data_IF_540783310727
#
_entry.id   IF_540783310727
#
_cell.length_a   1.000
_cell.length_b   1.000
_cell.length_c   1.000
_cell.angle_alpha   90.00
_cell.angle_beta   90.00
_cell.angle_gamma   90.00
#
_symmetry.space_group_name_H-M   'P 1'
#
loop_
_entity.id
_entity.type
_entity.pdbx_description
1 polymer ?
#
# COMPACT_ATOMS: atom_id res chain seq x y z
N UNK A 1 -61.21 -1.52 -13.13
CA UNK A 1 -60.53 -1.29 -11.62
C UNK A 1 -58.88 -1.78 -11.78
N UNK A 2 -57.83 -0.67 -12.29
CA UNK A 2 -56.44 -1.03 -12.52
C UNK A 2 -56.00 -1.24 -11.48
N UNK A 3 -54.75 -1.85 -10.74
CA UNK A 3 -54.08 -1.64 -9.77
C UNK A 3 -52.78 -0.61 -10.50
N UNK A 4 -52.80 -0.04 -9.32
CA UNK A 4 -51.72 0.80 -9.29
C UNK A 4 -50.53 0.09 -8.66
N UNK A 5 -49.44 0.34 -10.03
CA UNK A 5 -48.10 -0.03 -9.59
C UNK A 5 -47.38 1.08 -8.43
N UNK A 6 -47.10 0.60 -7.40
CA UNK A 6 -46.10 1.14 -6.62
C UNK A 6 -45.11 0.75 -6.89
N UNK A 7 -44.16 2.02 -7.48
CA UNK A 7 -42.82 1.72 -7.30
C UNK A 7 -41.67 2.66 -6.31
N UNK A 8 -41.75 1.41 -5.91
CA UNK A 8 -40.55 1.03 -4.25
C UNK A 8 -39.51 1.55 -4.71
N UNK A 9 -39.37 3.18 -4.03
CA UNK A 9 -37.92 3.74 -4.29
C UNK A 9 -36.56 2.78 -3.85
N UNK A 10 -35.57 2.26 -4.93
CA UNK A 10 -34.01 1.53 -4.21
C UNK A 10 -34.02 2.65 -3.07
N UNK A 11 -34.03 1.28 -1.93
CA UNK A 11 -33.55 1.72 -0.66
C UNK A 11 -31.80 1.75 -0.86
N UNK A 12 -31.35 2.95 -0.81
CA UNK A 12 -29.30 3.03 -0.58
C UNK A 12 -29.34 1.93 0.53
N UNK A 13 -28.76 0.75 0.09
CA UNK A 13 -27.86 0.11 0.84
C UNK A 13 -26.68 1.01 1.89
N UNK A 14 -27.88 1.43 2.55
CA UNK A 14 -26.10 1.82 3.71
C UNK A 14 -25.14 0.48 4.57
N UNK A 15 -24.39 0.27 3.20
CA UNK A 15 -23.43 -0.36 3.53
C UNK A 15 -22.29 -0.49 4.42
N UNK A 16 -22.10 0.75 5.08
CA UNK A 16 -20.68 1.07 5.68
C UNK A 16 -20.74 2.11 7.35
N UNK A 17 -22.61 2.10 7.20
CA UNK A 17 -22.88 2.46 8.54
C UNK A 17 -22.52 0.97 9.55
N UNK A 18 -21.77 0.38 10.46
CA UNK A 18 -21.84 -0.56 11.04
C UNK A 18 -23.31 -0.70 11.79
N UNK A 19 -23.90 -1.92 11.26
CA UNK A 19 -24.54 -2.25 12.56
C UNK A 19 -23.93 -2.52 13.94
N UNK A 20 -23.97 -1.80 14.86
CA UNK A 20 -22.95 -2.11 15.92
C UNK A 20 -22.75 -3.63 16.55
N UNK A 21 -23.40 -4.71 16.05
CA UNK A 21 -23.66 -5.52 16.68
C UNK A 21 -23.42 -7.10 16.30
N UNK A 22 -22.81 -7.42 14.99
CA UNK A 22 -21.80 -8.27 14.54
C UNK A 22 -20.61 -8.44 16.13
N UNK A 23 -20.56 -8.90 16.82
CA UNK A 23 -19.54 -9.05 17.62
C UNK A 23 -18.40 -10.54 17.06
N UNK A 24 -17.77 -10.62 16.33
CA UNK A 24 -17.03 -12.00 16.09
C UNK A 24 -16.99 -12.59 17.27
N UNK A 25 -16.37 -13.54 17.39
CA UNK A 25 -16.37 -14.54 18.54
C UNK A 25 -14.97 -14.68 17.96
N UNK A 26 -13.55 -14.55 19.01
CA UNK A 26 -12.53 -14.21 18.79
C UNK A 26 -11.87 -15.27 17.98
N UNK A 27 -12.37 -16.84 18.63
CA UNK A 27 -11.35 -18.31 18.08
C UNK A 27 -12.16 -18.59 16.32
N UNK A 28 -13.17 -17.38 16.12
CA UNK A 28 -13.64 -17.41 14.51
C UNK A 28 -13.06 -17.23 13.54
N UNK A 29 -11.92 -15.99 14.11
CA UNK A 29 -11.09 -14.92 13.32
C UNK A 29 -9.90 -16.08 12.51
N UNK A 30 -9.69 -15.96 11.66
CA UNK A 30 -8.56 -16.17 10.51
C UNK A 30 -8.11 -15.66 9.48
N UNK A 31 -7.16 -14.89 10.21
CA UNK A 31 -6.60 -13.99 9.14
C UNK A 31 -5.24 -14.72 7.87
N UNK A 32 -5.68 -15.91 7.78
CA UNK A 32 -4.58 -16.31 6.63
C UNK A 32 -5.74 -17.34 5.43
N UNK A 33 -7.03 -16.85 6.31
CA UNK A 33 -8.63 -17.85 4.87
C UNK A 33 -7.93 -15.90 3.97
N UNK A 34 -7.93 -16.55 3.05
CA UNK A 34 -8.36 -15.46 1.59
C UNK A 34 -10.04 -14.68 1.70
N UNK A 35 -10.49 -15.79 1.96
CA UNK A 35 -11.61 -15.33 2.23
C UNK A 35 -12.41 -14.54 3.28
N UNK A 36 -11.94 -14.50 4.58
CA UNK A 36 -11.82 -13.17 5.73
C UNK A 36 -11.52 -12.01 5.02
N UNK A 37 -10.30 -11.87 3.76
CA UNK A 37 -9.95 -10.83 3.27
C UNK A 37 -10.92 -10.08 2.06
N UNK A 38 -11.80 -11.18 1.81
CA UNK A 38 -12.84 -10.72 0.74
C UNK A 38 -14.17 -10.11 1.01
N UNK A 39 -14.12 -10.30 2.94
CA UNK A 39 -15.26 -10.02 3.43
C UNK A 39 -15.33 -8.09 3.32
N UNK A 40 -16.57 -7.26 3.28
CA UNK A 40 -16.88 -6.20 3.45
C UNK A 40 -15.54 -5.62 4.53
N UNK A 41 -15.39 -4.12 4.34
CA UNK A 41 -14.33 -3.78 5.64
C UNK A 41 -14.71 -3.53 6.70
N UNK A 42 -16.07 -2.60 6.29
CA UNK A 42 -16.55 -3.23 8.29
C UNK A 42 -16.36 -4.80 8.96
N UNK A 43 -17.13 -5.34 8.38
CA UNK A 43 -16.69 -6.44 9.20
C UNK A 43 -15.08 -7.32 9.21
N UNK A 44 -14.30 -6.68 8.80
CA UNK A 44 -12.83 -6.64 8.68
C UNK A 44 -12.22 -6.60 9.98
N UNK A 45 -13.19 -4.55 9.95
CA UNK A 45 -12.50 -4.21 10.97
C UNK A 45 -12.75 -4.32 12.51
N UNK A 46 -14.55 -4.92 12.42
CA UNK A 46 -14.65 -5.26 13.56
C UNK A 46 -14.16 -6.55 14.06
N UNK A 47 -13.89 -7.47 13.27
CA UNK A 47 -13.01 -8.29 13.72
C UNK A 47 -11.27 -8.10 14.23
N UNK A 48 -10.87 -6.76 13.71
CA UNK A 48 -9.41 -6.06 14.72
C UNK A 48 -9.77 -5.96 15.46
N UNK A 49 -11.54 -5.09 16.13
CA UNK A 49 -11.39 -4.53 17.11
C UNK A 49 -11.72 -5.57 18.36
N UNK A 50 -12.21 -6.96 18.12
CA UNK A 50 -12.08 -8.27 18.66
C UNK A 50 -10.49 -8.70 18.87
N UNK A 51 -9.87 -8.69 17.78
CA UNK A 51 -8.58 -9.24 18.52
C UNK A 51 -7.99 -7.97 19.13
N UNK A 52 -7.93 -6.82 19.21
CA UNK A 52 -7.60 -5.34 20.24
C UNK A 52 -7.89 -5.56 21.06
N UNK A 53 -9.14 -6.31 21.52
CA UNK A 53 -9.64 -6.28 23.00
C UNK A 53 -9.51 -7.71 23.78
N UNK A 54 -9.62 -8.59 23.03
CA UNK A 54 -9.62 -9.37 23.64
C UNK A 54 -8.57 -10.53 23.31
N UNK A 55 -7.80 -10.43 22.28
CA UNK A 55 -6.34 -11.31 22.10
C UNK A 55 -5.28 -10.24 21.32
N UNK A 56 -4.92 -8.98 21.53
CA UNK A 56 -4.09 -8.03 20.58
C UNK A 56 -2.62 -8.85 20.33
N UNK A 57 -2.71 -9.83 20.62
CA UNK A 57 -1.09 -10.58 20.20
C UNK A 57 -1.56 -12.05 20.12
N UNK A 58 -1.82 -12.52 18.87
CA UNK A 58 -2.85 -13.44 18.57
C UNK A 58 -2.00 -14.59 17.56
N UNK A 59 -1.87 -16.11 17.70
CA UNK A 59 -1.05 -16.32 16.71
C UNK A 59 -1.56 -17.28 15.73
N UNK A 60 -1.57 -17.77 14.52
CA UNK A 60 -2.16 -17.95 13.14
C UNK A 60 -1.21 -19.01 12.55
N UNK A 61 -1.73 -19.70 12.17
CA UNK A 61 -0.87 -20.69 11.04
C UNK A 61 -0.54 -19.89 9.87
N UNK A 62 0.58 -20.22 8.86
CA UNK A 62 0.73 -19.97 8.14
C UNK A 62 -0.33 -19.96 6.29
N UNK A 63 -0.55 -19.57 5.65
CA UNK A 63 -1.42 -19.83 4.63
C UNK A 63 -0.90 -21.32 3.82
N UNK A 64 -1.32 -21.93 2.94
CA UNK A 64 -0.93 -23.00 1.84
C UNK A 64 -0.82 -21.93 0.79
N UNK A 65 -0.26 -22.22 -0.08
CA UNK A 65 -0.20 -21.67 -1.54
C UNK A 65 -0.39 -23.17 -2.30
N UNK A 66 -1.63 -22.93 -3.10
CA UNK A 66 -2.18 -24.14 -3.63
C UNK A 66 -1.48 -24.14 -5.35
N UNK A 67 -1.50 -24.83 -5.90
CA UNK A 67 -0.92 -24.60 -7.60
C UNK A 67 -0.24 -24.00 -8.02
N UNK A 68 1.01 -24.10 -7.07
CA UNK A 68 2.72 -23.69 -7.07
C UNK A 68 3.53 -24.84 -7.76
N UNK A 69 4.46 -25.08 -8.81
CA UNK A 69 5.08 -25.88 -8.96
C UNK A 69 6.44 -25.88 -7.91
N UNK A 70 6.64 -25.10 -6.89
CA UNK A 70 7.37 -25.35 -5.97
C UNK A 70 7.04 -24.77 -4.73
N UNK A 71 7.47 -26.02 -3.87
CA UNK A 71 7.29 -26.14 -2.67
C UNK A 71 7.46 -25.41 -1.56
N UNK A 72 7.19 -24.93 -0.63
CA UNK A 72 7.17 -24.12 0.42
C UNK A 72 7.34 -24.90 2.01
N UNK A 73 8.41 -25.11 2.85
CA UNK A 73 7.94 -25.65 3.67
C UNK A 73 7.17 -25.17 4.96
N UNK A 74 5.92 -25.50 5.28
CA UNK A 74 5.23 -24.88 5.96
C UNK A 74 6.18 -24.63 7.17
N UNK A 75 6.15 -23.17 7.87
CA UNK A 75 6.49 -22.83 8.93
C UNK A 75 5.67 -22.72 10.19
N UNK A 76 6.43 -22.23 11.41
CA UNK A 76 5.64 -22.56 12.79
C UNK A 76 4.21 -21.33 13.23
N UNK A 77 4.08 -20.35 11.46
CA UNK A 77 3.06 -19.42 11.84
C UNK A 77 3.57 -18.14 11.65
N UNK A 78 2.96 -17.41 12.79
CA UNK A 78 3.02 -15.69 12.93
C UNK A 78 1.96 -15.10 14.15
N UNK A 79 2.72 -14.31 14.84
CA UNK A 79 1.65 -13.37 15.69
C UNK A 79 1.32 -12.17 15.37
N UNK A 80 0.29 -11.96 15.35
CA UNK A 80 -0.75 -10.99 15.14
C UNK A 80 -0.62 -9.66 16.07
N UNK A 81 0.28 -8.54 15.80
CA UNK A 81 0.47 -7.26 16.55
C UNK A 81 -1.01 -6.20 15.82
N UNK A 82 -2.12 -6.35 16.65
CA UNK A 82 -2.82 -5.60 16.37
C UNK A 82 -3.12 -4.15 17.39
N UNK A 83 -2.73 -4.18 18.06
CA UNK A 83 -2.52 -2.60 18.79
C UNK A 83 -1.72 -1.90 18.49
N UNK A 84 -1.78 -0.56 18.66
CA UNK A 84 -0.88 0.50 17.84
C UNK A 84 0.38 0.40 18.50
N UNK A 85 0.40 0.37 20.25
CA UNK A 85 1.36 0.54 21.49
C UNK A 85 2.65 -0.70 20.74
N UNK A 86 2.08 -1.96 20.62
CA UNK A 86 2.81 -3.12 20.10
C UNK A 86 3.65 -2.82 18.58
N UNK A 87 2.49 -2.60 17.87
CA UNK A 87 3.21 -2.18 16.53
C UNK A 87 4.15 -1.26 16.85
N UNK A 88 4.38 0.04 17.33
CA UNK A 88 5.08 0.76 17.89
C UNK A 88 6.72 0.50 18.43
N UNK A 89 6.62 -0.49 19.32
CA UNK A 89 7.77 -0.99 20.00
C UNK A 89 8.43 -1.96 19.42
N UNK A 90 7.57 -2.74 18.53
CA UNK A 90 8.40 -3.49 17.57
C UNK A 90 9.23 -3.17 16.03
N UNK A 91 8.77 -1.95 15.63
CA UNK A 91 9.04 -1.07 15.07
C UNK A 91 10.47 -0.23 15.20
N UNK A 92 10.37 0.20 16.73
CA UNK A 92 11.72 1.15 17.42
C UNK A 92 12.46 0.12 17.89
N UNK A 93 12.21 -1.45 18.07
CA UNK A 93 13.64 -2.16 18.31
C UNK A 93 13.80 -3.23 17.24
N UNK A 94 14.65 -2.80 15.50
CA UNK A 94 14.85 -3.31 14.81
C UNK A 94 16.15 -4.41 15.47
N UNK A 95 16.52 -4.49 16.03
CA UNK A 95 17.85 -5.01 16.48
C UNK A 95 17.19 -6.11 17.77
N UNK A 96 15.79 -6.28 17.99
CA UNK A 96 15.22 -7.36 18.49
C UNK A 96 14.12 -7.96 16.97
N UNK A 97 13.55 -7.25 16.22
CA UNK A 97 12.83 -7.39 15.45
C UNK A 97 12.87 -6.73 14.16
N UNK A 98 14.01 -8.44 13.56
CA UNK A 98 14.18 -8.16 12.27
C UNK A 98 13.46 -8.06 11.23
N UNK A 99 13.57 -7.21 10.35
CA UNK A 99 13.30 -7.17 8.73
C UNK A 99 14.11 -8.21 7.60
N UNK A 100 15.08 -8.31 7.90
CA UNK A 100 16.23 -9.08 7.25
C UNK A 100 15.20 -10.76 6.31
N UNK A 101 14.78 -11.43 7.45
CA UNK A 101 14.01 -12.70 7.43
C UNK A 101 12.77 -12.57 6.35
N UNK A 102 12.41 -11.45 6.30
CA UNK A 102 11.38 -11.60 4.96
C UNK A 102 10.14 -10.36 5.97
N UNK A 103 10.20 -9.31 5.24
CA UNK A 103 9.53 -8.03 5.90
C UNK A 103 7.75 -8.12 4.85
N UNK A 104 7.76 -8.86 3.91
CA UNK A 104 6.96 -8.41 3.13
C UNK A 104 6.06 -10.21 2.64
N UNK A 105 6.50 -11.04 2.97
CA UNK A 105 6.10 -12.06 3.20
C UNK A 105 5.37 -12.46 4.68
N UNK A 106 4.25 -14.04 4.66
CA UNK A 106 3.89 -14.69 5.80
C UNK A 106 5.11 -16.39 5.98
N UNK A 107 5.07 -16.21 4.66
CA UNK A 107 6.53 -18.03 4.76
C UNK A 107 7.79 -17.24 4.81
N UNK A 108 8.62 -18.10 5.05
CA UNK A 108 9.85 -18.01 4.74
C UNK A 108 10.03 -18.60 3.37
N UNK A 109 10.26 -17.37 2.63
CA UNK A 109 11.22 -17.68 1.65
C UNK A 109 12.55 -17.85 1.22
N UNK A 110 13.05 -18.19 0.29
CA UNK A 110 14.64 -18.46 -0.10
C UNK A 110 15.20 -17.18 -0.19
N UNK A 111 16.61 -16.77 0.38
CA UNK A 111 17.19 -15.34 0.61
C UNK A 111 17.31 -14.77 -0.44
N UNK A 112 17.79 -15.98 -1.37
CA UNK A 112 17.01 -14.82 -3.28
C UNK A 112 16.30 -14.29 -3.58
N UNK A 113 15.30 -14.61 -3.03
CA UNK A 113 13.63 -14.27 -3.46
C UNK A 113 13.70 -13.04 -2.57
N UNK A 114 13.82 -13.39 -1.71
CA UNK A 114 13.38 -11.89 -0.30
C UNK A 114 14.70 -11.03 -0.83
N UNK A 115 15.47 -11.43 -1.18
CA UNK A 115 16.97 -10.17 -1.63
C UNK A 115 16.35 -9.37 -3.01
N UNK A 116 15.57 -10.43 -3.76
CA UNK A 116 15.28 -10.19 -5.77
C UNK A 116 13.97 -9.20 -5.25
N UNK A 117 13.20 -9.44 -4.67
CA UNK A 117 11.78 -8.84 -4.76
C UNK A 117 11.37 -7.69 -3.69
N UNK A 118 12.01 -7.85 -2.38
CA UNK A 118 11.91 -7.00 -1.33
C UNK A 118 13.11 -5.87 -1.39
N UNK A 119 14.22 -6.25 -1.58
CA UNK A 119 15.32 -5.44 -1.87
C UNK A 119 15.81 -4.69 -0.83
N UNK A 120 15.78 -3.03 -0.26
CA UNK A 120 16.14 -2.79 0.75
C UNK A 120 14.93 -3.23 2.28
N UNK A 121 13.34 -3.07 1.65
CA UNK A 121 12.62 -3.85 2.62
C UNK A 121 12.87 -4.79 3.90
N UNK A 122 13.63 -5.70 2.90
CA UNK A 122 13.71 -7.03 3.76
C UNK A 122 15.14 -6.85 4.32
N UNK A 123 15.84 -5.87 4.78
CA UNK A 123 17.43 -5.95 4.97
C UNK A 123 17.34 -5.11 6.51
N UNK A 124 18.47 -5.74 7.37
CA UNK A 124 18.81 -4.88 8.62
C UNK A 124 19.95 -4.33 8.22
N UNK A 125 20.70 -3.26 9.42
CA UNK A 125 21.44 -3.18 9.48
C UNK A 125 23.04 -4.04 9.73
N UNK A 126 23.91 -3.37 8.98
CA UNK A 126 24.48 -2.52 8.77
C UNK A 126 23.97 -2.52 7.01
N UNK A 127 23.24 -3.34 6.33
CA UNK A 127 23.14 -3.19 4.81
C UNK A 127 21.85 -2.40 4.76
N UNK A 128 21.22 -2.18 5.89
CA UNK A 128 19.91 -1.29 5.31
C UNK A 128 20.12 0.08 5.22
N UNK A 129 21.14 0.42 6.36
CA UNK A 129 21.00 2.05 6.80
C UNK A 129 22.22 2.15 5.62
N UNK A 130 22.95 1.36 4.81
CA UNK A 130 24.27 1.85 3.37
C UNK A 130 22.90 2.09 2.26
N UNK A 131 22.04 1.11 2.11
CA UNK A 131 20.99 1.61 0.75
C UNK A 131 20.37 2.47 1.50
N UNK A 132 19.91 2.60 2.04
CA UNK A 132 18.76 4.02 2.07
C UNK A 132 19.56 5.22 2.57
N UNK A 133 21.02 5.24 2.63
CA UNK A 133 21.85 6.61 2.80
C UNK A 133 22.07 6.62 1.09
N UNK A 134 22.53 5.54 0.35
CA UNK A 134 22.72 5.54 -1.28
C UNK A 134 21.16 6.27 -2.12
N UNK A 135 20.35 5.50 -1.61
CA UNK A 135 18.97 5.89 -2.48
C UNK A 135 18.83 7.41 -1.85
N UNK A 136 18.69 7.51 -0.52
CA UNK A 136 17.98 8.99 -0.25
C UNK A 136 18.52 9.96 -0.73
N UNK A 137 20.30 10.22 -1.17
CA UNK A 137 21.05 10.75 -1.82
C UNK A 137 20.21 11.35 -3.24
N UNK A 138 19.52 10.37 -4.09
CA UNK A 138 19.37 10.63 -5.56
C UNK A 138 17.69 11.28 -5.26
N UNK A 139 17.00 11.18 -4.20
CA UNK A 139 16.04 12.01 -4.02
C UNK A 139 16.41 13.70 -2.86
N UNK A 140 17.61 14.17 -3.93
CA UNK A 140 17.87 15.43 -3.48
C UNK A 140 16.77 16.57 -3.91
N UNK A 141 16.78 17.85 -2.99
CA UNK A 141 15.80 18.60 -3.45
C UNK A 141 16.03 19.14 -4.74
N UNK A 142 16.53 18.98 -6.33
CA UNK A 142 16.75 19.27 -7.60
C UNK A 142 15.35 18.15 -8.04
N UNK A 143 15.73 17.02 -7.76
CA UNK A 143 15.06 15.78 -8.06
C UNK A 143 14.01 15.96 -7.70
N UNK A 144 13.62 16.40 -6.50
CA UNK A 144 11.94 16.39 -5.79
C UNK A 144 11.37 17.56 -6.65
N UNK A 145 11.94 19.01 -6.62
CA UNK A 145 11.16 19.75 -7.15
C UNK A 145 11.18 19.45 -8.84
N UNK A 146 12.34 19.00 -9.44
CA UNK A 146 11.44 18.33 -10.86
C UNK A 146 10.06 17.39 -10.89
N UNK A 147 10.23 16.41 -9.79
CA UNK A 147 9.22 15.80 -9.30
C UNK A 147 7.67 15.97 -9.05
N UNK A 148 7.96 17.66 -8.55
CA UNK A 148 7.02 18.35 -8.02
C UNK A 148 6.06 19.27 -9.17
N UNK A 149 6.70 19.27 -10.19
CA UNK A 149 6.02 19.92 -11.61
C UNK A 149 6.01 19.47 -12.30
N UNK A 150 6.24 17.85 -12.12
CA UNK A 150 5.62 16.58 -13.34
C UNK A 150 4.18 15.88 -12.32
N UNK A 151 4.66 16.41 -11.00
CA UNK A 151 2.80 15.83 -10.49
C UNK A 151 1.49 16.31 -11.12
N UNK A 152 2.22 17.83 -10.93
CA UNK A 152 0.83 18.91 -11.44
C UNK A 152 0.54 18.59 -12.64
N UNK A 153 1.53 18.83 -14.12
CA UNK A 153 1.08 18.16 -15.01
C UNK A 153 0.67 16.70 -15.45
N UNK A 154 1.10 15.78 -14.31
CA UNK A 154 0.73 14.42 -14.99
C UNK A 154 -1.35 14.67 -13.90
N UNK A 155 -1.37 15.36 -13.31
CA UNK A 155 -2.75 14.76 -12.28
C UNK A 155 -3.80 15.79 -13.53
N UNK A 156 -2.81 17.00 -14.15
CA UNK A 156 -3.73 17.89 -15.06
C UNK A 156 -4.33 16.91 -16.66
N UNK A 157 -2.95 16.38 -17.48
CA UNK A 157 -3.25 14.97 -18.52
C UNK A 157 -4.37 13.96 -17.98
N UNK A 158 -4.07 13.58 -16.86
CA UNK A 158 -4.71 12.34 -16.51
C UNK A 158 -6.50 12.32 -16.38
N UNK A 159 -6.52 13.79 -15.99
CA UNK A 159 -8.33 14.25 -15.27
C UNK A 159 -8.75 14.56 -17.07
N UNK A 160 -7.74 15.41 -17.72
CA UNK A 160 -8.33 15.99 -19.04
C UNK A 160 -8.71 14.17 -20.11
N UNK A 161 -7.98 13.66 -19.96
CA UNK A 161 -7.96 12.04 -20.11
C UNK A 161 -9.45 11.57 -20.11
N UNK A 162 -9.46 11.90 -18.50
CA UNK A 162 -11.26 10.82 -18.04
C UNK A 162 -12.19 11.76 -18.31
N UNK A 163 -12.09 12.86 -18.64
CA UNK A 163 -13.40 13.78 -18.76
C UNK A 163 -13.98 13.56 -20.26
N UNK A 164 -13.75 12.71 -21.09
CA UNK A 164 -13.96 12.50 -22.48
C UNK A 164 -15.22 11.73 -22.42
N UNK A 165 -15.56 10.91 -21.23
CA UNK A 165 -16.54 9.88 -21.02
C UNK A 165 -17.50 10.27 -20.10
N UNK A 166 -17.44 11.29 -18.76
CA UNK A 166 -18.60 11.91 -17.90
C UNK A 166 -18.15 10.83 -16.79
N UNK A 167 -18.29 9.22 -16.83
CA UNK A 167 -17.99 8.06 -16.25
C UNK A 167 -16.95 7.13 -16.17
N UNK A 168 -16.94 6.57 -15.68
CA UNK A 168 -15.71 5.19 -16.07
C UNK A 168 -15.06 4.25 -15.21
N UNK A 169 -14.10 3.72 -14.81
CA UNK A 169 -13.35 3.53 -13.96
C UNK A 169 -11.95 3.89 -13.27
N UNK A 170 -12.17 4.47 -12.10
CA UNK A 170 -11.35 5.06 -11.43
C UNK A 170 -9.94 4.71 -11.17
N UNK A 171 -10.02 3.21 -10.91
CA UNK A 171 -8.28 2.38 -10.89
C UNK A 171 -7.91 2.79 -12.26
N UNK A 172 -8.23 2.44 -13.69
CA UNK A 172 -7.61 2.18 -14.76
C UNK A 172 -7.55 3.50 -15.74
N UNK A 173 -8.61 4.73 -14.98
CA UNK A 173 -8.82 5.79 -15.96
C UNK A 173 -7.70 6.89 -14.67
N UNK A 174 -7.24 6.98 -13.73
CA UNK A 174 -6.64 8.06 -12.91
C UNK A 174 -6.25 7.64 -11.83
N UNK A 175 -6.27 6.66 -10.74
CA UNK A 175 -5.84 6.34 -9.79
C UNK A 175 -4.42 5.23 -9.60
N UNK A 176 -4.62 4.59 -10.89
CA UNK A 176 -3.85 3.90 -11.72
C UNK A 176 -2.51 4.59 -12.17
N UNK A 177 -2.67 4.78 -13.42
CA UNK A 177 -1.41 6.09 -14.28
C UNK A 177 -0.71 7.15 -13.46
N UNK A 178 -1.73 7.34 -12.28
CA UNK A 178 -1.21 8.86 -12.00
C UNK A 178 0.38 8.34 -11.01
N UNK A 179 0.09 7.60 -10.14
CA UNK A 179 1.87 7.47 -9.60
C UNK A 179 2.44 6.69 -10.29
N UNK A 180 2.55 5.76 -11.32
CA UNK A 180 3.19 4.97 -12.12
C UNK A 180 3.78 5.72 -12.93
N UNK A 181 2.89 6.79 -13.54
CA UNK A 181 3.69 7.65 -14.37
C UNK A 181 4.81 8.89 -13.79
N UNK A 182 4.27 8.94 -12.88
CA UNK A 182 5.27 9.85 -12.02
C UNK A 182 6.18 9.12 -11.69
N UNK A 183 6.46 7.83 -11.23
CA UNK A 183 7.55 7.08 -10.96
C UNK A 183 8.64 6.77 -12.01
N UNK A 184 7.57 5.87 -12.77
CA UNK A 184 8.04 6.07 -14.02
C UNK A 184 9.42 7.04 -14.69
N UNK A 185 8.46 8.52 -14.86
CA UNK A 185 9.37 9.76 -15.25
C UNK A 185 10.14 9.94 -13.99
N UNK A 186 10.48 9.69 -13.33
CA UNK A 186 11.59 9.89 -11.97
C UNK A 186 12.57 8.96 -12.09
N UNK A 187 12.03 8.11 -12.62
CA UNK A 187 13.02 6.55 -13.16
C UNK A 187 14.36 6.89 -14.40
N UNK A 188 13.33 7.95 -15.00
CA UNK A 188 13.51 8.27 -16.64
C UNK A 188 13.30 6.57 -17.11
N UNK A 189 12.31 5.79 -17.12
CA UNK A 189 11.76 4.81 -17.92
C UNK A 189 10.72 5.55 -19.03
N UNK A 190 11.45 5.26 -20.35
CA UNK A 190 10.02 5.60 -21.53
C UNK A 190 8.65 5.41 -21.10
N UNK A 191 8.20 6.42 -21.79
CA UNK A 191 6.80 6.07 -22.02
C UNK A 191 5.80 4.60 -22.74
N UNK A 192 6.52 4.07 -24.08
CA UNK A 192 6.59 3.05 -24.46
C UNK A 192 6.34 1.59 -23.17
N UNK A 193 7.53 1.82 -22.47
CA UNK A 193 7.23 0.92 -20.96
C UNK A 193 6.30 0.46 -19.77
N UNK A 194 5.40 2.09 -19.85
CA UNK A 194 4.39 2.27 -18.47
C UNK A 194 3.72 0.97 -18.62
N UNK A 195 3.32 0.58 -19.68
CA UNK A 195 2.05 -0.60 -20.21
C UNK A 195 2.89 -1.95 -18.97
N UNK A 196 4.43 -2.03 -19.71
CA UNK A 196 4.63 -3.42 -19.27
C UNK A 196 4.86 -3.31 -18.08
N UNK A 197 5.59 -2.31 -17.49
CA UNK A 197 5.93 -1.64 -15.67
C UNK A 197 4.82 -1.82 -14.97
N UNK A 198 3.25 -1.37 -15.47
CA UNK A 198 1.95 -1.40 -14.48
C UNK A 198 1.46 -3.34 -14.82
N UNK A 199 1.67 -3.99 -16.37
CA UNK A 199 1.30 -5.18 -16.13
C UNK A 199 2.03 -6.24 -14.92
N UNK A 200 3.44 -6.05 -14.77
CA UNK A 200 4.27 -6.74 -14.57
C UNK A 200 4.38 -6.72 -12.75
N UNK A 201 4.03 -5.13 -12.53
CA UNK A 201 3.89 -4.74 -11.05
C UNK A 201 2.34 -5.19 -10.44
N UNK A 202 1.58 -5.11 -11.48
CA UNK A 202 -0.20 -5.91 -10.55
C UNK A 202 0.27 -7.44 -10.65
N UNK A 203 0.98 -7.82 -11.02
CA UNK A 203 1.26 -9.46 -10.80
C UNK A 203 1.52 -9.76 -9.92
N UNK A 204 3.39 -8.54 -9.56
CA UNK A 204 3.86 -9.04 -8.37
C UNK A 204 3.00 -8.33 -7.14
N UNK A 205 2.09 -7.49 -6.95
CA UNK A 205 1.02 -6.78 -6.06
C UNK A 205 0.19 -8.01 -5.35
N UNK A 206 -0.36 -8.34 -6.55
CA UNK A 206 -1.87 -9.08 -6.40
C UNK A 206 -1.74 -10.60 -6.48
N UNK A 207 -0.33 -10.85 -6.10
CA UNK A 207 -0.40 -12.48 -5.71
C UNK A 207 -0.75 -12.84 -5.37
N UNK A 208 -1.88 -14.48 -5.62
CA UNK A 208 -2.94 -15.02 -5.18
C UNK A 208 -4.58 -14.58 -5.49
N UNK A 209 -4.58 -13.10 -6.06
CA UNK A 209 -5.67 -12.58 -6.75
C UNK A 209 -5.84 -13.60 -8.00
N UNK A 210 -7.37 -14.17 -8.11
CA UNK A 210 -7.49 -14.74 -9.10
C UNK A 210 -7.88 -14.20 -10.33
N UNK A 211 -8.49 -13.15 -10.55
CA UNK A 211 -8.79 -12.11 -11.44
C UNK A 211 -7.35 -11.53 -12.06
N UNK A 212 -6.31 -11.47 -11.60
CA UNK A 212 -4.86 -10.98 -12.28
C UNK A 212 -4.25 -12.55 -12.51
N UNK A 213 -4.25 -13.57 -11.53
CA UNK A 213 -3.87 -14.55 -11.87
C UNK A 213 -4.69 -15.64 -12.28
N UNK A 214 -4.97 -15.75 -13.06
CA UNK A 214 -5.90 -16.94 -14.03
C UNK A 214 -5.62 -18.21 -13.70
N UNK A 215 -7.18 -19.24 -13.68
CA UNK A 215 -6.76 -20.43 -13.00
C UNK A 215 -5.92 -21.48 -14.17
N UNK A 216 -5.20 -22.40 -13.16
CA UNK A 216 -4.14 -23.46 -14.24
C UNK A 216 -2.84 -22.77 -14.42
N UNK A 217 -2.14 -20.96 -14.52
CA UNK A 217 -1.24 -20.61 -13.77
C UNK A 217 -0.46 -21.14 -12.96
N UNK A 218 0.91 -20.95 -13.06
CA UNK A 218 0.85 -20.79 -11.80
C UNK A 218 1.74 -19.63 -11.40
N UNK A 219 1.48 -19.39 -9.75
CA UNK A 219 1.74 -17.72 -9.50
C UNK A 219 2.52 -17.62 -9.12
N UNK A 220 4.01 -18.36 -8.69
CA UNK A 220 5.49 -18.30 -8.15
C UNK A 220 5.91 -18.03 -9.65
N UNK A 221 5.72 -19.06 -10.74
CA UNK A 221 6.13 -18.80 -12.08
C UNK A 221 5.78 -17.26 -12.39
N UNK A 222 4.64 -16.78 -12.60
CA UNK A 222 4.18 -15.52 -12.76
C UNK A 222 4.89 -14.33 -12.22
N UNK A 223 4.98 -14.23 -11.09
CA UNK A 223 5.47 -13.52 -9.99
C UNK A 223 7.64 -13.67 -10.35
N UNK A 224 8.27 -14.66 -10.85
CA UNK A 224 9.53 -14.46 -11.10
C UNK A 224 9.52 -14.44 -12.87
N UNK A 225 8.48 -14.31 -13.56
CA UNK A 225 8.54 -13.99 -14.95
C UNK A 225 8.33 -11.82 -14.84
N UNK A 226 7.71 -11.37 -13.96
CA UNK A 226 7.47 -10.13 -13.92
C UNK A 226 8.24 -9.41 -13.23
N UNK A 227 9.13 -10.06 -12.54
CA UNK A 227 10.13 -9.50 -11.33
C UNK A 227 11.51 -9.21 -12.85
N UNK A 228 11.63 -10.71 -13.55
CA UNK A 228 12.50 -10.63 -14.57
C UNK A 228 12.36 -9.19 -15.75
N UNK A 229 11.07 -9.48 -15.92
CA UNK A 229 10.70 -8.18 -17.14
C UNK A 229 11.16 -7.00 -16.65
N UNK A 230 10.97 -6.53 -15.01
CA UNK A 230 11.18 -5.12 -14.38
C UNK A 230 13.00 -5.42 -14.75
N UNK A 231 13.12 -6.31 -14.10
CA UNK A 231 14.41 -6.20 -13.76
C UNK A 231 15.28 -5.91 -15.37
N UNK A 232 14.82 -6.43 -16.66
CA UNK A 232 15.18 -6.25 -17.52
C UNK A 232 15.22 -4.57 -18.12
N UNK A 233 14.28 -3.91 -18.15
CA UNK A 233 13.54 -2.87 -18.48
C UNK A 233 15.13 -1.56 -17.44
N UNK A 234 15.17 -2.28 -15.80
CA UNK A 234 15.80 -1.20 -15.22
C UNK A 234 17.88 -1.34 -15.69
N UNK A 235 18.09 -2.98 -16.12
CA UNK A 235 19.61 -3.27 -16.44
C UNK A 235 19.80 -2.54 -17.57
N UNK A 236 18.67 -2.87 -18.51
CA UNK A 236 18.59 -1.91 -20.09
C UNK A 236 19.15 -0.19 -19.99
N UNK A 237 17.87 0.29 -18.97
CA UNK A 237 18.16 2.03 -18.44
C UNK A 237 19.07 2.18 -17.64
N UNK A 238 19.84 1.29 -16.90
CA UNK A 238 20.94 1.61 -16.08
C UNK A 238 22.37 1.47 -16.88
N UNK A 239 22.36 0.32 -17.55
CA UNK A 239 23.52 0.46 -18.65
C UNK A 239 23.68 1.78 -19.05
N UNK A 240 22.33 2.46 -20.17
CA UNK A 240 22.30 3.75 -20.85
C UNK A 240 22.43 4.72 -20.14
N UNK A 241 22.45 5.14 -19.18
CA UNK A 241 22.39 6.15 -17.98
C UNK A 241 23.83 6.09 -17.65
N UNK A 242 24.50 4.95 -17.49
CA UNK A 242 26.35 5.19 -17.41
C UNK A 242 26.73 6.38 -18.16
N UNK A 243 26.73 5.54 -19.58
CA UNK A 243 26.77 6.45 -20.74
C UNK A 243 26.16 7.79 -21.07
N UNK A 244 25.13 7.55 -20.54
CA UNK A 244 24.21 9.00 -21.21
C UNK A 244 23.07 9.45 -19.90
N UNK A 245 23.74 9.97 -19.05
CA UNK A 245 23.20 10.68 -17.94
C UNK A 245 22.63 11.82 -18.14
N UNK A 246 21.26 11.82 -17.84
CA UNK A 246 20.69 12.79 -17.54
C UNK A 246 19.98 13.46 -15.75
N UNK A 247 19.01 14.27 -15.49
CA UNK A 247 18.49 14.96 -13.88
C UNK A 247 17.37 13.78 -14.25
N UNK A 248 17.55 12.46 -13.81
CA UNK A 248 16.87 11.61 -13.25
C UNK A 248 17.15 10.30 -11.97
N UNK A 249 16.66 9.72 -11.61
CA UNK A 249 16.96 9.26 -10.27
C UNK A 249 17.99 7.90 -10.73
N UNK A 250 17.37 7.01 -11.86
CA UNK A 250 18.72 6.20 -12.04
C UNK A 250 20.20 6.67 -12.79
N UNK A 251 19.86 7.81 -13.61
CA UNK A 251 21.61 8.44 -13.50
C UNK A 251 21.95 8.66 -12.45
N UNK A 252 21.53 9.57 -11.00
CA UNK A 252 21.72 9.53 -9.81
C UNK A 252 22.13 8.38 -9.31
N UNK A 253 22.05 7.18 -9.25
CA UNK A 253 21.88 6.01 -8.55
C UNK A 253 22.94 5.35 -8.99
N UNK A 254 23.53 5.55 -10.58
CA UNK A 254 24.06 4.71 -11.14
C UNK A 254 25.61 5.16 -11.12
N UNK A 255 25.40 6.18 -10.84
CA UNK A 255 26.57 7.32 -10.76
C UNK A 255 26.83 7.58 -9.13
N UNK A 256 26.07 7.30 -8.26
CA UNK A 256 26.09 7.69 -6.78
C UNK A 256 27.17 6.86 -6.30
N UNK A 257 28.21 7.56 -5.78
CA UNK A 257 29.35 7.15 -5.12
C UNK A 257 29.45 7.81 -3.62
N UNK A 258 29.20 6.96 -2.60
CA UNK A 258 29.40 7.07 -1.33
C UNK A 258 30.91 6.57 -0.48
N UNK A 259 31.61 7.19 -0.26
CA UNK A 259 33.12 6.42 0.49
C UNK A 259 33.55 5.58 -0.65
N UNK A 260 33.59 5.44 -1.92
CA UNK A 260 33.34 4.15 -2.82
C UNK A 260 32.15 3.31 -2.78
N UNK A 261 31.42 3.10 -2.14
CA UNK A 261 30.43 2.57 -2.34
C UNK A 261 29.65 2.60 -3.12
N UNK A 262 29.23 1.73 -4.18
CA UNK A 262 28.14 1.69 -5.16
C UNK A 262 27.18 1.01 -5.38
N UNK A 263 25.60 1.00 -5.30
CA UNK A 263 24.97 -0.03 -5.52
C UNK A 263 25.16 -0.84 -6.84
N UNK A 264 24.70 -2.59 -6.47
CA UNK A 264 25.71 -2.93 -7.27
C UNK A 264 24.48 -3.35 -8.35
N UNK A 265 24.79 -4.29 -9.79
CA UNK A 265 23.26 -4.32 -10.31
C UNK A 265 22.17 -5.20 -9.68
N UNK A 266 22.56 -5.66 -9.42
CA UNK A 266 21.16 -6.64 -8.82
C UNK A 266 20.41 -5.58 -7.16
N UNK A 267 21.27 -4.80 -6.68
CA UNK A 267 20.71 -3.72 -6.26
C UNK A 267 19.98 -2.88 -6.76
N UNK A 268 20.26 -2.30 -7.63
CA UNK A 268 19.78 -1.24 -8.26
C UNK A 268 18.88 -2.27 -8.99
N UNK A 269 18.27 -3.20 -9.72
CA UNK A 269 16.91 -3.66 -10.37
C UNK A 269 16.39 -3.97 -9.19
N UNK A 270 16.91 -4.46 -7.77
CA UNK A 270 15.85 -5.11 -7.32
C UNK A 270 15.11 -3.49 -6.25
N UNK A 271 15.60 -2.09 -6.01
CA UNK A 271 15.29 -1.51 -5.55
C UNK A 271 14.44 -0.78 -6.72
N UNK A 272 14.76 -0.61 -8.21
CA UNK A 272 14.00 -0.70 -9.11
C UNK A 272 12.38 -1.31 -8.63
N UNK A 273 12.51 -2.68 -8.66
CA UNK A 273 11.14 -3.89 -8.59
C UNK A 273 10.52 -2.74 -7.61
N UNK A 274 10.84 -2.42 -5.99
CA UNK A 274 10.45 -2.44 -5.04
C UNK A 274 9.97 -1.07 -4.90
N UNK A 275 10.44 0.29 -6.04
CA UNK A 275 9.74 1.75 -5.97
C UNK A 275 8.74 1.48 -6.62
N UNK A 276 9.13 0.73 -8.18
CA UNK A 276 7.85 0.53 -9.03
C UNK A 276 6.36 -0.21 -8.55
N UNK A 277 6.48 -0.79 -7.32
CA UNK A 277 5.43 -1.89 -6.84
C UNK A 277 5.28 -0.76 -5.48
N UNK A 278 5.81 -0.64 -4.78
CA UNK A 278 5.43 0.43 -3.21
C UNK A 278 5.15 1.70 -3.71
N UNK A 279 5.65 2.28 -4.56
CA UNK A 279 4.91 3.30 -4.80
C UNK A 279 3.93 3.94 -5.69
N UNK A 280 3.69 2.67 -6.84
CA UNK A 280 1.97 3.58 -7.65
C UNK A 280 1.00 2.32 -7.04
N UNK A 281 0.92 1.28 -6.26
CA UNK A 281 -0.30 0.69 -5.92
C UNK A 281 -0.71 1.24 -4.46
N UNK A 282 0.08 1.67 -3.72
CA UNK A 282 -0.30 2.34 -2.08
C UNK A 282 -0.54 3.90 -2.59
N UNK A 283 0.14 4.47 -3.23
CA UNK A 283 -1.10 5.75 -3.32
C UNK A 283 -2.46 5.57 -4.38
N UNK A 284 -2.22 4.63 -5.36
CA UNK A 284 -3.51 4.04 -6.14
C UNK A 284 -4.86 4.07 -5.36
N UNK A 285 -4.30 2.94 -4.17
CA UNK A 285 -5.56 2.29 -3.16
C UNK A 285 -5.66 3.43 -1.84
N UNK A 286 -4.79 4.61 -1.67
CA UNK A 286 -5.00 5.56 -0.82
C UNK A 286 -6.34 6.56 -1.50
N UNK A 287 -6.15 7.36 -3.23
CA UNK A 287 -6.63 7.77 -4.13
C UNK A 287 -7.82 6.89 -3.80
N UNK A 288 -8.44 5.84 -4.39
CA UNK A 288 -9.50 5.28 -4.58
C UNK A 288 -10.58 5.20 -3.09
N UNK A 289 -9.59 4.88 -1.70
CA UNK A 289 -10.46 4.67 -0.87
C UNK A 289 -11.05 6.42 -0.21
N UNK A 290 -9.89 6.89 -1.20
CA UNK A 290 -9.96 8.67 -0.61
C UNK A 290 -11.50 9.72 -1.35
N UNK A 291 -11.61 8.80 -2.72
CA UNK A 291 -12.28 9.19 -3.40
C UNK A 291 -14.00 8.19 -2.54
N UNK A 292 -13.64 7.17 -2.17
CA UNK A 292 -15.13 6.47 -2.34
C UNK A 292 -15.46 7.01 -0.66
N UNK A 293 -14.33 7.48 0.36
CA UNK A 293 -14.22 8.39 1.71
C UNK A 293 -15.28 9.32 1.34
N UNK A 294 -14.81 10.41 0.75
CA UNK A 294 -15.42 11.44 0.03
C UNK A 294 -16.91 11.15 -0.47
N UNK A 295 -17.36 10.46 -1.18
CA UNK A 295 -18.54 10.10 -1.48
C UNK A 295 -19.52 9.94 -0.81
N UNK A 296 -19.19 8.96 0.62
CA UNK A 296 -20.05 8.34 1.71
C UNK A 296 -19.79 9.69 2.48
N UNK A 297 -19.28 10.49 2.90
CA UNK A 297 -19.24 11.12 4.01
C UNK A 297 -19.10 12.84 3.04
N UNK A 298 -20.06 12.76 2.53
CA UNK A 298 -20.83 14.66 2.13
C UNK A 298 -20.35 15.87 2.70
N UNK A 299 -20.88 15.28 4.04
CA UNK A 299 -20.15 16.78 4.56
C UNK A 299 -18.97 17.02 4.58
N UNK A 300 -17.88 16.28 4.99
CA UNK A 300 -16.44 16.02 4.90
C UNK A 300 -15.92 16.59 3.70
N UNK A 301 -16.59 16.10 2.92
CA UNK A 301 -15.97 16.64 0.98
C UNK A 301 -16.51 17.65 0.99
N UNK A 302 -17.93 18.13 1.61
CA UNK A 302 -18.40 20.16 1.28
C UNK A 302 -17.03 20.92 2.56
N UNK A 303 -16.92 20.40 3.09
CA UNK A 303 -15.74 20.96 4.05
C UNK A 303 -14.57 20.95 3.69
N UNK A 304 -14.31 20.04 2.86
CA UNK A 304 -12.83 20.07 2.22
C UNK A 304 -12.70 20.85 1.27
N UNK A 305 -13.73 21.01 0.30
CA UNK A 305 -14.50 21.72 -0.90
C UNK A 305 -14.34 23.67 -0.31
N UNK A 306 -14.81 23.99 1.11
CA UNK A 306 -14.83 25.06 1.37
C UNK A 306 -13.04 25.46 1.72
N UNK A 307 -12.80 24.52 2.52
CA UNK A 307 -11.23 25.20 2.57
C UNK A 307 -10.20 23.95 2.38
N UNK A 308 -10.16 24.27 1.29
CA UNK A 308 -8.93 23.10 0.61
C UNK A 308 -7.79 23.08 1.36
N UNK A 309 -6.98 24.49 0.76
CA UNK A 309 -5.82 25.05 1.82
C UNK A 309 -5.52 24.64 3.13
N UNK A 310 -6.31 25.09 3.68
CA UNK A 310 -6.70 24.62 4.93
C UNK A 310 -6.75 23.48 5.80
N UNK A 311 -7.11 22.53 5.00
CA UNK A 311 -7.22 21.17 4.90
C UNK A 311 -6.77 20.01 4.32
N UNK A 312 -6.00 20.70 3.34
CA UNK A 312 -5.30 19.04 2.93
C UNK A 312 -4.28 18.72 3.03
N UNK A 313 -3.15 19.07 4.06
CA UNK A 313 -2.34 18.10 4.87
C UNK A 313 -3.52 17.27 5.75
N UNK A 314 -4.04 17.51 6.67
CA UNK A 314 -5.07 16.87 7.16
C UNK A 314 -5.57 15.74 6.81
N UNK A 315 -7.19 15.67 5.70
CA UNK A 315 -7.44 15.77 4.70
C UNK A 315 -6.24 14.10 4.13
N UNK A 316 -5.38 14.43 3.61
CA UNK A 316 -3.93 13.53 2.90
C UNK A 316 -3.98 12.47 4.07
N UNK A 317 -3.43 12.84 5.34
CA UNK A 317 -3.28 12.24 6.20
C UNK A 317 -4.56 11.25 6.90
N UNK A 318 -5.78 11.96 7.10
CA UNK A 318 -6.73 11.21 7.12
C UNK A 318 -7.43 10.32 6.30
N UNK A 319 -6.92 10.74 4.78
CA UNK A 319 -7.41 9.61 3.34
C UNK A 319 -6.22 8.11 3.50
N UNK A 320 -4.74 8.71 4.01
CA UNK A 320 -4.00 7.16 3.93
C UNK A 320 -4.25 6.46 5.21
N UNK A 321 -4.64 7.37 6.58
CA UNK A 321 -4.93 6.68 7.30
C UNK A 321 -6.44 5.69 7.07
N UNK A 322 -7.13 6.52 6.83
CA UNK A 322 -8.38 5.64 6.51
C UNK A 322 -8.14 4.40 5.57
N UNK A 323 -7.76 4.66 4.46
CA UNK A 323 -6.82 3.67 3.89
C UNK A 323 -6.15 2.42 3.97
N UNK A 324 -5.06 2.74 4.62
CA UNK A 324 -4.18 1.74 5.54
C UNK A 324 -3.72 1.19 4.12
N UNK A 325 -3.48 1.61 3.11
CA UNK A 325 -3.03 0.63 2.09
C UNK A 325 -2.25 -0.16 2.28
N UNK A 326 -1.24 -0.48 2.94
CA UNK A 326 -0.43 -1.87 3.71
C UNK A 326 -1.02 -2.44 4.79
N UNK A 327 -1.53 -2.91 4.53
CA UNK A 327 -2.10 -3.69 6.18
C UNK A 327 -1.13 -4.46 6.94
N UNK A 328 0.14 -4.85 6.98
CA UNK A 328 0.68 -5.46 7.59
C UNK A 328 2.40 -5.00 6.84
N UNK A 329 3.53 -5.24 8.37
CA UNK A 329 4.85 -5.76 7.73
C UNK A 329 4.63 -7.06 8.95
N UNK A 330 6.09 -8.06 8.09
CA UNK A 330 6.69 -8.59 9.28
C UNK A 330 7.88 -8.37 9.88
N UNK A 331 7.90 -8.80 10.92
CA UNK A 331 9.22 -9.13 11.77
C UNK A 331 9.77 -10.36 12.31
N UNK A 332 10.81 -10.67 12.47
CA UNK A 332 11.38 -11.96 13.13
C UNK A 332 12.24 -11.85 14.09
N UNK A 333 12.01 -12.51 15.34
CA UNK A 333 12.73 -12.04 16.33
C UNK A 333 14.17 -12.44 16.59
N UNK A 334 14.79 -11.92 16.58
CA UNK A 334 16.77 -12.26 16.61
C UNK A 334 16.58 -12.56 18.35
N UNK A 335 16.32 -12.91 19.09
CA UNK A 335 16.33 -13.27 20.65
C UNK A 335 15.13 -13.16 21.06
N UNK A 336 14.57 -13.92 22.52
CA UNK A 336 13.66 -13.63 22.92
C UNK A 336 13.31 -12.37 23.59
N UNK A 337 11.88 -11.71 23.59
CA UNK A 337 11.41 -10.47 24.07
C UNK A 337 9.86 -10.71 24.43
N UNK A 338 9.62 -9.99 25.81
CA UNK A 338 8.18 -9.97 26.57
C UNK A 338 7.96 -8.66 25.72
N UNK A 339 6.72 -8.63 25.30
CA UNK A 339 6.25 -7.95 24.62
C UNK A 339 4.42 -7.53 25.42
N UNK A 340 4.53 -6.62 26.05
CA UNK A 340 2.99 -6.30 26.72
C UNK A 340 2.41 -7.37 27.63
N UNK A 341 2.97 -8.22 28.42
CA UNK A 341 3.51 -9.18 29.05
C UNK A 341 3.09 -10.67 28.54
N UNK A 342 3.37 -10.74 26.82
CA UNK A 342 3.12 -11.67 25.91
C UNK A 342 5.10 -12.20 25.81
N UNK A 343 5.39 -13.55 25.97
CA UNK A 343 6.51 -13.92 25.68
C UNK A 343 6.39 -14.50 24.38
N UNK A 344 7.23 -13.32 23.34
CA UNK A 344 7.91 -14.29 21.95
C UNK A 344 9.30 -14.75 22.51
N UNK A 345 9.33 -15.79 21.44
CA UNK A 345 11.01 -16.44 21.42
C UNK A 345 11.87 -16.51 20.10
N UNK A 346 12.96 -16.16 20.09
CA UNK A 346 13.53 -15.89 19.27
C UNK A 346 13.60 -17.08 17.65
N UNK A 347 13.02 -16.29 16.89
CA UNK A 347 12.78 -17.15 15.53
C UNK A 347 11.11 -16.74 15.31
N UNK A 348 10.26 -16.47 16.26
CA UNK A 348 8.98 -16.07 16.39
C UNK A 348 8.70 -14.95 14.92
N UNK A 349 8.15 -14.90 14.16
CA UNK A 349 7.44 -14.14 13.34
C UNK A 349 6.22 -13.34 13.82
N UNK A 350 6.11 -12.00 13.74
CA UNK A 350 4.81 -11.46 14.12
C UNK A 350 4.67 -10.12 13.13
N UNK A 351 3.88 -10.08 12.64
CA UNK A 351 3.16 -9.06 11.74
C UNK A 351 2.20 -8.10 12.36
N UNK A 352 3.26 -6.66 12.29
CA UNK A 352 2.51 -5.34 12.31
C UNK A 352 1.55 -4.92 11.70
N UNK A 353 0.18 -5.34 12.28
CA UNK A 353 -1.02 -4.95 11.79
C UNK A 353 -1.02 -3.14 11.72
N UNK A 354 -1.28 -2.46 10.74
CA UNK A 354 -1.73 -1.09 10.35
C UNK A 354 -2.25 -0.80 10.45
N UNK A 355 -3.30 -1.34 9.66
CA UNK A 355 -4.85 -1.21 9.38
C UNK A 355 -5.48 -1.66 11.11
N UNK A 356 -5.29 -2.42 11.57
CA UNK A 356 -5.59 -2.06 12.77
C UNK A 356 -4.91 -1.46 13.87
N UNK A 357 -3.77 -1.26 14.14
CA UNK A 357 -3.40 0.10 14.53
C UNK A 357 -3.78 1.54 14.39
N UNK A 358 -3.98 1.69 13.10
CA UNK A 358 -4.85 2.93 12.50
C UNK A 358 -5.69 3.37 12.83
N UNK A 359 -6.99 2.28 13.39
CA UNK A 359 -8.21 2.20 14.14
C UNK A 359 -7.64 1.99 15.62
N UNK A 360 -7.09 2.07 16.19
CA UNK A 360 -6.82 1.74 17.66
C UNK A 360 -7.50 2.87 18.92
N UNK A 361 -8.82 2.44 18.84
CA UNK A 361 -9.28 3.39 20.26
C UNK A 361 -9.03 3.69 20.99
N UNK A 362 -7.60 3.02 21.59
CA UNK A 362 -6.66 3.66 23.00
C UNK A 362 -5.59 4.83 22.35
N UNK A 363 -5.95 5.45 21.37
CA UNK A 363 -4.96 6.40 20.56
C UNK A 363 -6.01 7.46 19.41
N UNK A 364 -7.23 6.37 18.99
CA UNK A 364 -8.05 7.07 18.04
C UNK A 364 -9.04 7.86 18.15
N UNK A 365 -9.23 8.59 18.41
CA UNK A 365 -10.68 9.45 19.01
C UNK A 365 -11.90 8.95 17.90
N UNK A 366 -12.86 8.04 18.45
CA UNK A 366 -13.90 7.88 17.43
C UNK A 366 -13.07 7.36 15.68
N UNK A 367 -12.49 5.78 16.29
CA UNK A 367 -11.75 5.45 14.74
C UNK A 367 -12.24 5.12 13.53
N UNK A 368 -13.64 4.97 13.79
CA UNK A 368 -14.26 4.88 12.46
C UNK A 368 -15.25 5.82 12.00
N UNK A 369 -14.73 7.33 12.49
CA UNK A 369 -15.47 8.46 11.87
C UNK A 369 -13.72 8.49 10.80
N UNK A 370 -14.41 9.21 9.50
CA UNK A 370 -13.87 9.55 8.70
C UNK A 370 -14.26 11.17 8.80
N UNK A 371 -12.81 11.96 9.19
CA UNK A 371 -12.44 13.10 9.65
C UNK A 371 -11.60 14.02 8.63
N UNK A 372 -12.02 15.00 7.65
CA UNK A 372 -10.88 15.35 7.07
C UNK A 372 -9.93 16.53 7.86
N UNK A 373 -10.37 16.78 9.01
CA UNK A 373 -9.85 17.66 9.61
C UNK A 373 -9.08 16.93 10.98
N UNK A 374 -8.59 15.88 11.55
CA UNK A 374 -8.47 15.23 12.13
C UNK A 374 -7.38 15.67 12.70
N UNK A 375 -7.24 15.96 14.10
CA UNK A 375 -6.01 16.56 14.77
C UNK A 375 -6.18 16.01 16.46
N UNK A 376 -4.62 15.23 16.80
CA UNK A 376 -3.63 14.67 15.84
C UNK A 376 -4.23 13.52 15.18
N UNK A 377 -2.87 12.80 14.34
CA UNK A 377 -3.17 12.01 13.12
C UNK A 377 -1.45 11.04 13.16
N UNK A 378 -1.24 10.88 13.96
CA UNK A 378 -0.70 9.80 14.08
C UNK A 378 -0.30 8.64 13.42
N UNK A 379 -0.76 8.62 12.07
CA UNK A 379 -1.12 7.07 11.30
C UNK A 379 0.30 5.90 11.43
N UNK A 380 -0.22 4.89 11.40
CA UNK A 380 1.38 4.12 10.67
C UNK A 380 0.67 3.60 9.10
N UNK A 381 -0.24 4.54 8.10
CA UNK A 381 -0.16 3.92 7.10
C UNK A 381 1.06 4.21 6.32
N UNK A 382 2.52 4.82 6.56
CA UNK A 382 3.30 5.06 6.50
C UNK A 382 4.08 4.18 6.99
N UNK A 383 4.46 3.10 7.85
CA UNK A 383 4.58 2.31 8.90
C UNK A 383 5.01 3.12 9.97
N UNK A 384 5.23 2.77 10.89
CA UNK A 384 5.33 3.21 12.50
C UNK A 384 7.06 3.34 12.22
N UNK A 385 7.02 5.04 13.55
CA UNK A 385 8.47 4.87 13.34
C UNK A 385 9.68 3.88 13.67
N UNK A 386 10.40 3.98 12.86
CA UNK A 386 11.82 3.30 12.75
C UNK A 386 12.61 3.45 11.46
N UNK A 387 13.39 2.46 11.44
CA UNK A 387 14.21 2.47 10.20
C UNK A 387 13.84 2.33 9.07
N UNK A 388 12.91 1.80 9.12
CA UNK A 388 12.16 1.10 7.82
C UNK A 388 10.64 2.48 7.22
N UNK A 389 10.66 3.15 8.16
CA UNK A 389 9.46 4.51 7.93
C UNK A 389 9.68 4.58 6.41
N UNK A 390 8.55 4.69 5.65
CA UNK A 390 8.26 4.75 4.48
C UNK A 390 9.23 6.14 3.61
N UNK A 391 10.29 5.75 2.47
CA UNK A 391 11.02 6.76 1.94
C UNK A 391 9.98 8.10 1.30
N UNK A 392 9.12 7.16 0.33
CA UNK A 392 8.39 7.98 -0.11
C UNK A 392 7.25 8.58 0.24
N UNK A 393 7.08 8.90 1.18
CA UNK A 393 6.48 9.50 2.49
C UNK A 393 5.93 10.92 2.53
N UNK A 394 6.82 11.60 1.63
CA UNK A 394 6.35 13.14 1.38
C UNK A 394 6.12 13.08 -0.50
N UNK A 395 6.88 12.20 -1.13
CA UNK A 395 5.84 12.03 -2.27
C UNK A 395 4.56 11.94 -2.15
N UNK A 396 4.57 10.57 -1.66
CA UNK A 396 3.02 9.93 -1.62
C UNK A 396 1.96 11.33 -1.31
N UNK A 397 2.14 11.97 0.32
CA UNK A 397 0.99 13.16 0.62
C UNK A 397 1.13 14.51 -0.46
N UNK A 398 2.03 14.61 -1.33
CA UNK A 398 2.16 15.41 -2.52
C UNK A 398 1.36 14.67 -3.52
N UNK A 399 1.45 13.82 -3.95
CA UNK A 399 0.97 13.07 -5.07
C UNK A 399 -1.07 12.52 -4.77
N UNK A 400 -0.97 12.30 -3.28
CA UNK A 400 -2.62 12.31 -2.87
C UNK A 400 -3.09 14.01 -2.51
N UNK A 401 -2.24 15.05 -2.48
CA UNK A 401 -2.87 16.33 -1.94
C UNK A 401 -3.10 17.13 -3.41
N UNK A 402 -2.29 17.01 -4.38
CA UNK A 402 -2.42 17.53 -5.84
C UNK A 402 -3.81 16.66 -6.76
N UNK A 403 -3.63 15.58 -6.77
CA UNK A 403 -4.77 14.43 -7.34
C UNK A 403 -6.62 14.98 -6.71
N UNK A 404 -6.01 14.73 -5.49
CA UNK A 404 -7.64 15.58 -4.75
C UNK A 404 -7.74 16.91 -4.80
N UNK A 405 -6.63 17.59 -5.01
CA UNK A 405 -7.11 19.10 -4.99
C UNK A 405 -7.93 19.19 -6.58
N UNK A 406 -7.23 18.72 -7.63
CA UNK A 406 -7.20 19.07 -9.34
C UNK A 406 -9.08 18.36 -9.26
N UNK A 407 -9.08 17.02 -8.87
CA UNK A 407 -10.28 16.68 -9.19
C UNK A 407 -11.80 17.36 -8.60
N UNK A 408 -11.46 17.71 -7.00
CA UNK A 408 -12.62 18.24 -6.70
C UNK A 408 -12.55 19.42 -7.34
N UNK A 409 -11.47 20.72 -7.58
CA UNK A 409 -11.77 22.32 -7.95
C UNK A 409 -12.14 22.21 -9.49
N UNK A 410 -11.97 21.12 -10.16
CA UNK A 410 -11.87 20.76 -11.88
C UNK A 410 -13.80 20.20 -12.00
N UNK A 411 -14.26 19.21 -10.99
CA UNK A 411 -15.29 18.08 -10.78
C UNK A 411 -15.94 18.37 -9.56
N UNK A 412 -16.24 19.30 -8.93
CA UNK A 412 -16.87 19.54 -7.60
C UNK A 412 -17.74 17.73 -6.85
N UNK A 413 -18.78 17.88 -8.04
CA UNK A 413 -19.67 16.75 -7.87
C UNK A 413 -19.08 15.52 -8.31
N UNK A 414 -17.47 15.01 -8.30
CA UNK A 414 -17.22 13.96 -8.74
C UNK A 414 -17.25 12.99 -7.55
N UNK A 415 -17.97 11.85 -8.02
CA UNK A 415 -18.40 10.67 -6.62
C UNK A 415 -17.97 9.13 -7.26
N UNK A 416 -17.59 8.19 -6.48
CA UNK A 416 -18.11 6.92 -6.74
C UNK A 416 -19.18 6.49 -6.56
N UNK A 417 -19.70 5.42 -7.52
CA UNK A 417 -21.22 4.70 -7.65
C UNK A 417 -20.82 3.22 -7.63
N UNK A 418 -21.61 2.82 -6.78
CA UNK A 418 -21.77 1.06 -6.12
C UNK A 418 -20.42 1.06 -5.53
N UNK A 419 -20.44 -0.14 -5.22
CA UNK A 419 -19.24 -0.56 -4.10
C UNK A 419 -17.47 -0.74 -4.68
N UNK A 420 -16.64 -0.66 -4.37
CA UNK A 420 -15.72 -0.90 -4.78
C UNK A 420 -15.48 -2.55 -5.07
N UNK A 421 -14.49 -2.78 -5.93
CA UNK A 421 -14.12 -4.08 -6.20
C UNK A 421 -12.85 -4.20 -5.08
N UNK A 422 -12.78 -4.89 -4.04
CA UNK A 422 -11.83 -5.31 -3.50
C UNK A 422 -10.67 -6.32 -3.91
N UNK A 423 -9.01 -5.89 -3.43
CA UNK A 423 -8.05 -7.20 -3.82
C UNK A 423 -8.10 -8.38 -3.36
N UNK A 424 -7.78 -9.33 -3.46
CA UNK A 424 -8.26 -10.63 -2.59
C UNK A 424 -6.96 -10.55 -2.42
N UNK A 425 -6.33 -9.88 -1.56
CA UNK A 425 -4.97 -9.50 -0.42
C UNK A 425 -5.03 -9.45 1.23
N UNK A 426 -4.22 -10.67 1.61
CA UNK A 426 -3.91 -10.29 3.21
C UNK A 426 -2.76 -9.27 3.22
N UNK A 427 -2.28 -8.72 2.31
CA UNK A 427 -1.02 -7.62 2.09
C UNK A 427 -1.58 -6.27 2.13
N UNK A 428 -2.36 -6.26 0.55
CA UNK A 428 -2.54 -4.88 0.32
C UNK A 428 -4.41 -4.48 0.22
N UNK A 429 -4.63 -3.31 0.98
CA UNK A 429 -5.78 -3.08 0.87
C UNK A 429 -6.31 -2.43 -0.10
N UNK A 430 -5.99 -2.94 -1.60
CA UNK A 430 -6.27 -2.45 -2.84
C UNK A 430 -7.86 -2.60 -3.26
N UNK A 431 -8.03 -2.16 -3.62
CA UNK A 431 -9.23 -1.47 -5.04
C UNK A 431 -8.94 -2.01 -6.80
N UNK A 432 -9.44 -3.03 -6.92
CA UNK A 432 -9.39 -3.27 -8.32
C UNK A 432 -10.21 -2.56 -9.22
N UNK A 433 -11.51 -2.56 -8.90
CA UNK A 433 -12.59 -1.37 -9.75
C UNK A 433 -13.27 -0.20 -8.93
N UNK A 434 -13.43 0.80 -9.42
CA UNK A 434 -14.11 1.52 -8.94
C UNK A 434 -14.97 2.69 -9.27
N UNK A 435 -16.11 2.63 -9.90
CA UNK A 435 -17.37 3.27 -10.73
C UNK A 435 -17.08 4.15 -10.09
N UNK A 436 -17.16 5.32 -11.28
CA UNK A 436 -17.01 7.01 -10.78
C UNK A 436 -17.84 7.70 -12.04
N UNK A 437 -18.87 8.95 -11.46
CA UNK A 437 -19.10 9.87 -12.31
C UNK A 437 -18.24 11.23 -11.95
N UNK A 438 -18.51 12.03 -12.61
CA UNK A 438 -17.87 13.42 -12.72
C UNK A 438 -18.84 14.19 -12.87
#
# INVERSE_FOLDING_TARGET
>A
MNPTFRVAGAGVDTIWLMEPNETWAVDSINLTDIEFWRRPWGERHSAFATLRHERPISHFEEPVIEGTSIEFPAGDGFYALTKYRDVQTASRHPEVFLSGPGAVSTMDLPSEMVEYFSGMISTDDPKHARLRRIVSKAFNPRNVRAVEDSIERKADEIIERSRTSGTGDFIPDIAAPFPLEIICDMMGVPPSEYATVLHHSNIILAFGDPDIIPEGQDPVLMLLESGAALTAIMEDLGKYRIDNPIDDITSALVNAEIETEKLTQQELASFFVLLVTAGSETTRTALAHGLHALTEHPDQKARLLADYEGLAKTATDEIVRWASPVIWMRRTLAQDYTLSDFDLVKGDKVLLYYLSANRDEDVFENPDVFDVGRTPNDHYGFGAPGPHFCLGAHLARREITVMIRELLRRNPDIHSTGTPSQLASSFLNGVKHLAYSL
#
